data_IF_516115211573
#
_entry.id   IF_516115211573
#
_cell.length_a   1.000
_cell.length_b   1.000
_cell.length_c   1.000
_cell.angle_alpha   90.00
_cell.angle_beta   90.00
_cell.angle_gamma   90.00
#
_symmetry.space_group_name_H-M   'P 1'
#
loop_
_entity.id
_entity.type
_entity.pdbx_description
1 polymer ?
#
# COMPACT_ATOMS: atom_id res chain seq x y z
N UNK A 1 11.56 -12.37 -2.11
CA UNK A 1 11.14 -11.74 -3.83
C UNK A 1 9.77 -12.80 -3.94
N UNK A 2 9.28 -12.45 -5.13
CA UNK A 2 8.40 -13.67 -6.05
C UNK A 2 8.41 -14.03 -7.44
N UNK A 3 7.64 -14.82 -7.74
CA UNK A 3 7.96 -15.34 -9.17
C UNK A 3 7.16 -13.92 -10.20
N UNK A 4 7.96 -14.71 -11.57
CA UNK A 4 7.25 -13.50 -12.78
C UNK A 4 5.91 -13.50 -12.40
N UNK A 5 4.68 -14.56 -12.45
CA UNK A 5 3.18 -14.55 -12.25
C UNK A 5 2.30 -14.45 -10.89
N UNK A 6 3.43 -14.69 -10.18
CA UNK A 6 2.93 -15.09 -8.87
C UNK A 6 2.30 -13.52 -8.08
N UNK A 7 3.11 -12.78 -7.24
CA UNK A 7 2.45 -12.17 -6.66
C UNK A 7 2.17 -12.00 -5.16
N UNK A 8 2.27 -11.68 -3.93
CA UNK A 8 2.16 -11.75 -2.66
C UNK A 8 2.42 -10.79 -1.66
N UNK A 9 0.98 -10.86 -1.13
CA UNK A 9 0.19 -9.76 -0.33
C UNK A 9 0.31 -10.62 1.25
N UNK A 10 1.18 -10.13 1.84
CA UNK A 10 1.42 -10.24 3.38
C UNK A 10 0.73 -9.78 4.08
N UNK A 11 -0.65 -10.59 4.96
CA UNK A 11 -1.50 -10.07 5.08
C UNK A 11 -1.21 -9.66 6.61
N UNK A 12 -1.51 -8.21 7.33
CA UNK A 12 -1.05 -8.62 8.76
C UNK A 12 -2.06 -7.73 9.40
N UNK A 13 -2.56 -8.69 11.16
CA UNK A 13 -3.27 -8.16 11.44
C UNK A 13 -3.12 -7.70 12.67
N UNK A 14 -3.38 -6.00 12.41
CA UNK A 14 -2.51 -5.40 13.40
C UNK A 14 -4.07 -4.44 14.41
N UNK A 15 -3.58 -4.16 15.80
CA UNK A 15 -4.61 -3.88 16.50
C UNK A 15 -4.21 -2.92 17.49
N UNK A 16 -4.11 -1.48 17.06
CA UNK A 16 -3.29 -0.70 17.53
C UNK A 16 -3.75 -0.27 18.97
N UNK A 17 -5.18 -0.40 19.24
CA UNK A 17 -5.80 0.03 20.41
C UNK A 17 -6.02 -0.97 21.81
N UNK A 18 -5.53 -2.25 20.70
CA UNK A 18 -5.86 -3.81 21.53
C UNK A 18 -7.39 -3.91 21.66
N UNK A 19 -8.10 -3.47 21.02
CA UNK A 19 -9.62 -3.98 21.00
C UNK A 19 -10.10 -5.15 21.14
N UNK A 20 -9.34 -6.13 20.13
CA UNK A 20 -9.51 -7.19 20.08
C UNK A 20 -8.53 -8.40 20.41
N UNK A 21 -7.44 -7.45 20.51
CA UNK A 21 -6.34 -8.20 21.01
C UNK A 21 -5.98 -8.04 22.52
N UNK A 22 -5.05 -9.02 22.79
CA UNK A 22 -4.17 -9.00 24.40
C UNK A 22 -3.39 -7.82 24.69
N UNK A 23 -3.17 -7.64 23.84
CA UNK A 23 -1.70 -6.25 23.28
C UNK A 23 -1.84 -5.13 21.90
N UNK A 24 -1.62 -3.91 22.24
CA UNK A 24 -1.39 -3.27 20.93
C UNK A 24 -0.21 -4.04 20.22
N UNK A 25 -0.67 -4.15 18.91
CA UNK A 25 0.16 -4.36 17.45
C UNK A 25 0.36 -4.03 16.58
N UNK A 26 1.31 -3.23 15.96
CA UNK A 26 2.05 -2.61 15.08
C UNK A 26 3.22 -3.44 14.07
N UNK A 27 2.70 -3.76 12.90
CA UNK A 27 3.79 -4.61 12.20
C UNK A 27 4.21 -3.36 11.12
N UNK A 28 4.17 -1.89 11.08
CA UNK A 28 5.17 -1.29 10.36
C UNK A 28 6.67 -1.99 10.38
N UNK A 29 6.93 -1.61 11.37
CA UNK A 29 8.63 -1.79 11.89
C UNK A 29 8.91 -2.84 11.35
N UNK A 30 8.41 -4.32 11.12
CA UNK A 30 8.98 -5.46 10.73
C UNK A 30 8.86 -5.35 9.40
N UNK A 31 7.52 -4.73 8.61
CA UNK A 31 7.85 -4.39 6.74
C UNK A 31 8.90 -3.20 6.22
N UNK A 32 9.30 -2.32 7.36
CA UNK A 32 10.11 -1.27 6.80
C UNK A 32 11.66 -1.92 7.13
N UNK A 33 12.00 -2.83 8.29
CA UNK A 33 12.73 -3.61 8.40
C UNK A 33 13.65 -4.87 7.29
N UNK A 34 12.31 -5.29 6.51
CA UNK A 34 12.20 -6.06 5.31
C UNK A 34 12.28 -5.63 4.06
N UNK A 35 11.87 -4.27 4.27
CA UNK A 35 11.88 -3.12 2.91
C UNK A 35 10.46 -3.71 2.42
N UNK A 36 9.67 -4.42 2.90
CA UNK A 36 8.55 -4.46 2.23
C UNK A 36 7.19 -3.58 1.79
N UNK A 37 7.07 -2.78 1.30
CA UNK A 37 5.94 -1.78 0.86
C UNK A 37 4.78 -2.31 1.70
N UNK A 38 4.29 -0.84 2.16
CA UNK A 38 2.84 -1.57 2.83
C UNK A 38 1.65 -0.54 2.09
N UNK A 39 0.66 -1.44 2.23
CA UNK A 39 -0.81 -1.18 1.32
C UNK A 39 -1.66 -1.21 3.07
N UNK A 40 -2.06 0.30 3.31
CA UNK A 40 -3.17 0.35 4.50
C UNK A 40 -4.46 1.09 4.02
N UNK A 41 -5.58 -0.05 3.95
CA UNK A 41 -6.87 0.56 3.43
C UNK A 41 -7.66 1.23 4.30
N UNK A 42 -8.17 2.08 3.52
CA UNK A 42 -9.28 3.01 5.42
C UNK A 42 -10.18 2.11 5.09
N UNK A 43 -11.00 1.95 4.19
CA UNK A 43 -12.06 1.10 4.25
C UNK A 43 -12.70 -0.12 3.79
N UNK A 44 -13.46 -0.56 3.91
CA UNK A 44 -14.47 -2.19 3.46
C UNK A 44 -13.54 -1.96 2.20
N UNK A 45 -14.62 -1.15 1.01
CA UNK A 45 -14.10 -0.92 0.01
C UNK A 45 -12.56 -0.50 -0.67
N UNK A 46 -11.38 -0.07 -0.25
CA UNK A 46 -10.25 -0.09 -0.20
C UNK A 46 -9.94 -1.54 -0.03
N UNK A 47 -9.96 -2.05 0.61
CA UNK A 47 -9.46 -4.10 0.60
C UNK A 47 -9.54 -4.11 -0.21
N UNK A 48 -10.28 -4.21 -1.16
CA UNK A 48 -10.54 -4.68 -2.66
C UNK A 48 -9.88 -4.29 -3.59
N UNK A 49 -9.71 -3.06 -3.72
CA UNK A 49 -9.32 -1.94 -4.43
C UNK A 49 -7.50 -2.10 -4.28
N UNK A 50 -6.97 -1.83 -3.20
CA UNK A 50 -6.10 -2.08 -2.64
C UNK A 50 -5.08 -3.32 -2.97
N UNK A 51 -6.08 -4.24 -3.12
CA UNK A 51 -5.86 -5.70 -2.86
C UNK A 51 -5.18 -6.30 -4.11
N UNK A 52 -5.87 -5.84 -5.09
CA UNK A 52 -5.74 -5.87 -6.52
C UNK A 52 -4.38 -4.81 -6.87
N UNK A 53 -4.15 -3.99 -6.23
CA UNK A 53 -2.85 -3.20 -6.44
C UNK A 53 -2.11 -3.28 -5.91
N UNK A 54 -1.98 -4.71 -4.65
CA UNK A 54 -0.87 -5.13 -4.44
C UNK A 54 -0.73 -6.43 -5.39
N UNK A 55 -1.18 -6.72 -5.56
CA UNK A 55 -0.98 -8.23 -6.58
C UNK A 55 -0.06 -7.85 -7.67
N UNK A 56 -0.65 -6.69 -8.60
CA UNK A 56 -0.02 -5.99 -9.28
C UNK A 56 1.41 -5.44 -9.06
N UNK A 57 1.72 -4.28 -7.97
CA UNK A 57 2.96 -4.39 -7.32
C UNK A 57 3.55 -5.09 -7.20
N UNK A 58 3.30 -5.83 -6.67
CA UNK A 58 4.13 -7.17 -5.89
C UNK A 58 4.67 -7.95 -7.35
N UNK A 59 4.10 -8.25 -8.50
CA UNK A 59 4.57 -8.91 -9.99
C UNK A 59 5.36 -7.84 -10.56
N UNK A 60 4.97 -6.68 -10.41
CA UNK A 60 6.03 -5.39 -11.06
C UNK A 60 7.16 -5.17 -10.66
N UNK A 61 7.40 -5.20 -9.22
CA UNK A 61 7.86 -4.94 -8.24
C UNK A 61 9.32 -6.14 -8.27
N UNK A 62 8.65 -7.61 -8.27
CA UNK A 62 9.22 -8.39 -7.11
C UNK A 62 9.31 -8.48 -6.51
N UNK A 63 9.01 -7.59 -5.42
CA UNK A 63 8.78 -7.54 -3.60
C UNK A 63 7.20 -8.07 -3.41
N UNK A 64 7.30 -8.86 -2.00
CA UNK A 64 6.28 -9.35 -1.23
C UNK A 64 5.46 -7.52 -1.26
N UNK A 65 4.53 -7.80 -0.63
CA UNK A 65 3.54 -6.44 -0.65
C UNK A 65 2.63 -6.95 0.66
N UNK A 66 3.10 -5.30 2.09
CA UNK A 66 2.36 -5.78 3.31
C UNK A 66 0.99 -5.12 2.93
N UNK A 67 0.09 -5.81 3.49
CA UNK A 67 -0.96 -5.72 3.25
C UNK A 67 -1.96 -5.54 4.77
N UNK A 68 -2.59 -4.03 5.48
CA UNK A 68 -2.13 -4.19 6.70
C UNK A 68 -3.73 -3.80 7.23
N UNK A 69 -4.24 -4.78 7.50
CA UNK A 69 -5.43 -4.89 8.02
C UNK A 69 -5.58 -4.65 9.53
N UNK A 70 -6.45 -3.54 9.83
CA UNK A 70 -6.64 -2.89 11.36
C UNK A 70 -8.01 -3.50 11.74
N UNK A 71 -8.22 -3.69 12.70
CA UNK A 71 -9.68 -4.17 13.71
C UNK A 71 -10.66 -3.58 13.19
N UNK A 72 -10.60 -1.92 13.72
CA UNK A 72 -11.47 -0.88 12.97
C UNK A 72 -12.11 -1.59 11.52
N UNK A 73 -11.12 -1.93 10.55
CA UNK A 73 -11.47 -1.76 9.48
C UNK A 73 -11.91 -2.96 8.88
N UNK A 74 -11.59 -4.19 9.31
CA UNK A 74 -11.51 -5.60 8.98
C UNK A 74 -13.08 -6.21 9.31
N UNK A 75 -13.22 -5.30 11.09
CA UNK A 75 -14.64 -5.84 11.76
C UNK A 75 -15.58 -5.14 11.27
N UNK A 76 -15.88 -4.23 10.22
CA UNK A 76 -16.43 -3.55 9.90
C UNK A 76 -17.82 -3.94 8.28
N UNK A 77 -18.71 -3.54 8.64
CA UNK A 77 -19.49 -3.84 7.31
C UNK A 77 -19.58 -2.26 6.31
N UNK A 78 -19.62 -2.63 5.03
CA UNK A 78 -20.05 -1.80 4.07
C UNK A 78 -20.68 -2.26 3.23
N UNK A 79 -21.95 -1.28 2.09
CA UNK A 79 -21.87 -1.61 0.79
C UNK A 79 -20.76 -1.24 0.05
N UNK A 80 -20.29 -2.08 -1.20
CA UNK A 80 -19.19 -2.48 -2.28
C UNK A 80 -19.37 -2.47 -3.45
N UNK A 81 -18.40 -1.76 -4.17
CA UNK A 81 -18.70 -1.78 -5.50
C UNK A 81 -17.86 -2.77 -5.75
N UNK A 82 -18.51 -3.68 -6.71
CA UNK A 82 -17.68 -5.28 -7.34
C UNK A 82 -17.59 -5.13 -8.88
N UNK A 83 -17.83 -3.86 -9.48
CA UNK A 83 -17.47 -3.67 -11.18
C UNK A 83 -16.25 -3.95 -11.39
N UNK A 84 -15.88 -4.94 -11.96
CA UNK A 84 -14.52 -5.57 -12.15
C UNK A 84 -13.88 -4.32 -13.40
N UNK A 85 -14.44 -3.34 -13.59
CA UNK A 85 -13.87 -2.44 -14.51
C UNK A 85 -13.21 -1.24 -13.80
N UNK A 86 -13.70 -1.30 -13.07
CA UNK A 86 -13.75 -0.24 -11.40
C UNK A 86 -12.08 0.62 -10.98
N UNK A 87 -11.49 -0.37 -11.08
CA UNK A 87 -10.02 -0.38 -10.59
C UNK A 87 -9.19 -0.52 -11.71
N UNK A 88 -8.49 0.53 -12.11
CA UNK A 88 -7.76 0.83 -13.61
C UNK A 88 -6.30 0.88 -12.76
N UNK A 89 -5.71 -0.46 -13.31
CA UNK A 89 -4.17 -1.19 -12.88
C UNK A 89 -3.17 -0.66 -14.33
N UNK A 90 -2.62 0.51 -13.74
CA UNK A 90 -1.55 0.67 -14.85
C UNK A 90 0.05 0.01 -14.59
N UNK A 91 0.74 -0.46 -15.66
CA UNK A 91 1.27 -1.44 -15.40
C UNK A 91 2.74 0.00 -16.06
N UNK A 92 3.86 0.20 -15.17
CA UNK A 92 4.50 1.21 -15.29
C UNK A 92 5.34 0.85 -16.41
N UNK A 93 5.92 1.49 -17.53
CA UNK A 93 6.84 0.82 -18.99
C UNK A 93 7.84 2.07 -18.98
N UNK A 94 8.02 2.84 -18.52
CA UNK A 94 9.12 3.82 -18.11
C UNK A 94 10.52 3.86 -17.10
N UNK A 95 9.98 2.76 -16.64
CA UNK A 95 11.07 2.43 -15.11
C UNK A 95 11.79 1.24 -15.93
N UNK A 96 13.39 1.81 -15.43
CA UNK A 96 14.31 1.05 -15.95
C UNK A 96 14.70 -0.15 -14.86
N UNK A 97 14.24 -1.00 -15.70
CA UNK A 97 14.12 -2.70 -14.58
C UNK A 97 15.42 -2.99 -15.46
N UNK A 98 16.12 -4.23 -14.35
CA UNK A 98 17.22 -5.06 -14.94
C UNK A 98 17.23 -5.77 -16.18
N UNK A 99 17.99 -5.77 -16.95
CA UNK A 99 17.57 -6.54 -18.22
C UNK A 99 16.78 -7.85 -18.28
N UNK A 100 17.49 -8.93 -16.81
CA UNK A 100 17.16 -9.62 -16.50
C UNK A 100 16.01 -9.91 -15.38
N UNK A 101 15.29 -8.90 -15.23
CA UNK A 101 14.31 -8.50 -14.65
C UNK A 101 14.66 -8.29 -12.71
N UNK A 102 13.05 -8.30 -12.10
CA UNK A 102 13.36 -8.39 -10.74
C UNK A 102 12.74 -9.64 -10.21
N UNK A 103 12.10 -10.52 -10.72
CA UNK A 103 11.43 -11.45 -9.97
C UNK A 103 12.74 -12.32 -9.51
N UNK A 104 12.37 -13.41 -8.53
CA UNK A 104 12.97 -14.07 -7.75
C UNK A 104 13.62 -15.30 -8.58
N UNK A 105 14.54 -15.51 -8.20
CA UNK A 105 15.57 -16.92 -9.35
C UNK A 105 16.79 -17.55 -8.22
N UNK A 106 16.87 -18.79 -8.34
CA UNK A 106 17.42 -20.30 -7.47
C UNK A 106 17.94 -20.98 -8.67
N UNK A 107 19.27 -20.57 -8.28
CA UNK A 107 20.25 -20.11 -6.79
C UNK A 107 21.01 -18.66 -7.44
N UNK A 108 20.76 -17.69 -7.15
CA UNK A 108 20.95 -16.08 -7.27
C UNK A 108 21.79 -16.13 -5.20
N UNK A 109 22.92 -15.60 -5.88
CA UNK A 109 24.01 -15.33 -4.76
C UNK A 109 23.38 -14.20 -3.77
N UNK A 110 23.41 -14.33 -2.48
CA UNK A 110 22.65 -13.17 -1.52
C UNK A 110 23.11 -11.73 -1.98
N UNK A 111 24.46 -11.84 -1.95
CA UNK A 111 24.52 -10.43 -2.16
C UNK A 111 24.08 -9.64 -3.58
N UNK A 112 23.58 -10.13 -4.70
CA UNK A 112 22.78 -10.16 -5.94
C UNK A 112 21.28 -9.89 -5.96
N UNK A 113 21.15 -10.93 -4.89
CA UNK A 113 19.63 -10.60 -4.40
C UNK A 113 19.29 -9.05 -3.58
N UNK A 114 20.03 -9.33 -2.49
CA UNK A 114 19.92 -7.52 -1.35
C UNK A 114 20.66 -6.21 -2.43
N UNK A 115 21.32 -6.57 -3.64
CA UNK A 115 21.35 -5.36 -4.13
C UNK A 115 20.42 -5.36 -5.13
N UNK A 116 19.83 -6.31 -5.97
CA UNK A 116 18.47 -5.83 -6.52
C UNK A 116 17.71 -5.23 -5.61
N UNK A 117 17.18 -5.82 -4.64
CA UNK A 117 16.56 -5.35 -3.68
C UNK A 117 16.26 -3.72 -3.47
N UNK A 118 17.52 -3.72 -3.49
CA UNK A 118 18.05 -2.24 -2.58
C UNK A 118 18.00 -1.33 -3.73
N UNK A 119 18.62 -1.50 -5.10
CA UNK A 119 18.71 -0.48 -6.42
C UNK A 119 17.58 -0.45 -7.38
N UNK A 120 16.70 -1.47 -7.16
CA UNK A 120 15.66 -1.62 -8.34
C UNK A 120 14.30 -1.71 -7.89
N UNK A 121 14.34 -2.95 -7.20
CA UNK A 121 12.67 -3.41 -6.67
C UNK A 121 11.77 -2.39 -5.89
N UNK A 122 12.62 -1.33 -4.67
CA UNK A 122 12.00 -0.59 -3.97
C UNK A 122 11.47 0.07 -4.57
N UNK A 123 12.53 1.03 -5.53
CA UNK A 123 11.84 1.94 -6.64
C UNK A 123 10.56 1.80 -7.68
N UNK A 124 10.94 0.32 -8.18
CA UNK A 124 10.09 0.07 -8.97
C UNK A 124 8.81 -0.08 -8.06
N UNK A 125 8.71 -0.39 -7.00
CA UNK A 125 7.13 -0.50 -6.34
C UNK A 125 6.88 1.37 -5.66
N UNK A 126 7.77 1.71 -5.52
CA UNK A 126 7.47 3.10 -5.25
C UNK A 126 6.96 3.83 -6.73
N UNK A 127 7.49 3.90 -7.97
CA UNK A 127 7.49 4.24 -9.46
C UNK A 127 5.89 3.64 -9.49
N UNK A 128 5.70 2.44 -9.15
CA UNK A 128 4.34 2.15 -9.40
C UNK A 128 2.90 2.57 -8.41
N UNK A 129 3.57 3.39 -6.87
CA UNK A 129 2.59 3.88 -6.18
C UNK A 129 2.64 5.25 -7.12
N UNK A 130 3.26 5.68 -7.76
CA UNK A 130 3.15 6.86 -8.36
C UNK A 130 2.20 7.09 -9.31
N UNK A 131 2.58 6.05 -10.19
CA UNK A 131 2.06 6.52 -11.44
C UNK A 131 0.72 5.72 -11.28
N UNK A 132 0.49 4.72 -10.61
CA UNK A 132 -1.39 4.93 -9.76
C UNK A 132 -1.69 5.27 -8.60
N UNK A 133 -1.18 6.59 -8.71
CA UNK A 133 -1.93 7.66 -7.43
C UNK A 133 -2.46 6.64 -6.14
N UNK A 134 -1.67 5.95 -5.67
CA UNK A 134 -2.38 5.24 -4.49
C UNK A 134 -1.99 6.15 -3.18
N UNK A 135 -0.86 7.20 -3.19
CA UNK A 135 -0.82 8.34 -2.54
C UNK A 135 -1.19 9.58 -3.27
N UNK A 136 -2.17 10.53 -2.37
CA UNK A 136 -3.02 11.52 -3.33
C UNK A 136 -2.86 12.77 -2.57
N UNK A 137 -3.16 14.00 -2.81
CA UNK A 137 -3.93 14.97 -2.25
C UNK A 137 -5.18 14.99 -2.43
N UNK A 138 -6.09 15.01 -1.12
CA UNK A 138 -7.14 14.59 -1.00
C UNK A 138 -8.05 16.28 -1.20
N UNK A 139 -7.55 16.68 -0.32
CA UNK A 139 -7.70 18.47 -0.35
C UNK A 139 -6.83 19.32 -0.69
N UNK A 140 -6.63 19.83 -1.33
CA UNK A 140 -5.87 21.21 -2.24
C UNK A 140 -6.67 22.22 -1.65
N UNK A 141 -5.63 23.48 -1.59
CA UNK A 141 -5.86 24.81 -1.14
C UNK A 141 -5.25 25.69 -1.85
N UNK A 142 -5.86 26.71 -2.67
CA UNK A 142 -4.66 27.64 -3.03
C UNK A 142 -3.81 28.71 -2.11
N UNK A 143 -3.78 28.40 -1.11
CA UNK A 143 -3.11 28.97 -0.01
C UNK A 143 -2.94 28.40 1.21
N UNK A 144 -2.42 27.08 0.83
CA UNK A 144 -2.59 26.20 1.98
C UNK A 144 -1.62 26.67 3.44
N UNK A 145 -2.24 26.53 4.44
CA UNK A 145 -1.51 26.97 5.82
C UNK A 145 -1.64 25.92 7.02
N UNK A 146 -1.78 24.25 6.22
CA UNK A 146 -1.42 22.92 7.20
C UNK A 146 -1.48 21.63 6.12
N UNK A 147 -0.61 20.94 6.67
CA UNK A 147 -0.18 20.08 5.58
C UNK A 147 -0.84 18.87 6.67
N UNK A 148 -2.11 17.87 6.10
CA UNK A 148 -2.12 17.02 7.46
C UNK A 148 -1.86 15.57 6.20
N UNK A 149 -1.13 14.83 7.04
CA UNK A 149 -0.79 13.40 6.03
C UNK A 149 -1.56 12.56 7.11
N UNK A 150 -2.26 11.49 6.28
CA UNK A 150 -3.01 11.05 7.04
C UNK A 150 -3.19 9.36 6.28
N UNK A 151 -3.44 8.02 6.71
CA UNK A 151 -3.23 6.98 6.23
C UNK A 151 -4.84 5.33 6.95
N UNK A 152 -5.06 4.62 5.92
CA UNK A 152 -5.62 4.27 6.75
C UNK A 152 -7.01 4.81 7.45
N UNK A 153 -7.36 3.69 8.46
CA UNK A 153 -8.54 4.57 9.36
C UNK A 153 -8.21 5.74 9.37
N UNK A 154 -7.64 6.43 10.10
CA UNK A 154 -7.09 7.86 10.44
C UNK A 154 -7.53 8.73 9.52
N UNK A 155 -7.52 8.43 8.16
CA UNK A 155 -7.61 9.07 6.76
C UNK A 155 -9.40 9.68 7.34
N UNK A 156 -10.17 8.54 7.49
CA UNK A 156 -11.73 8.89 7.42
C UNK A 156 -11.84 9.67 8.91
N UNK A 157 -11.59 9.25 9.67
CA UNK A 157 -11.12 10.03 11.34
C UNK A 157 -11.26 11.93 10.96
N UNK A 158 -9.78 12.14 10.01
CA UNK A 158 -9.85 13.25 9.55
C UNK A 158 -10.80 14.01 8.80
N UNK A 159 -11.26 12.96 7.79
CA UNK A 159 -12.43 13.78 6.57
C UNK A 159 -13.43 14.15 7.47
N UNK A 160 -14.08 13.12 8.36
CA UNK A 160 -14.93 13.38 9.01
C UNK A 160 -14.77 14.81 9.99
N UNK A 161 -13.27 15.17 10.63
CA UNK A 161 -13.20 16.35 11.76
C UNK A 161 -13.02 17.06 10.63
N UNK A 162 -12.93 16.82 9.29
CA UNK A 162 -13.06 18.28 8.45
C UNK A 162 -14.65 19.12 8.17
N UNK A 163 -14.62 17.90 7.73
CA UNK A 163 -16.45 18.07 7.67
C UNK A 163 -17.14 18.51 8.96
N UNK A 164 -16.91 18.09 9.85
CA UNK A 164 -17.41 18.59 11.45
C UNK A 164 -17.05 19.92 11.81
N UNK A 165 -15.96 20.17 11.41
CA UNK A 165 -15.26 21.59 11.48
C UNK A 165 -15.99 22.60 9.99
N UNK A 166 -16.44 22.49 9.11
CA UNK A 166 -16.95 22.93 8.02
C UNK A 166 -15.93 23.61 7.46
N UNK A 167 -14.51 23.18 7.51
CA UNK A 167 -13.49 22.82 6.47
C UNK A 167 -13.58 22.13 5.09
N UNK A 168 -13.74 22.90 3.78
CA UNK A 168 -13.35 22.09 2.53
C UNK A 168 -12.61 22.99 1.93
N UNK A 169 -12.24 22.42 0.56
CA UNK A 169 -11.04 23.17 -0.33
C UNK A 169 -10.98 24.31 -0.21
N UNK A 170 -11.95 25.13 0.59
CA UNK A 170 -11.76 26.86 0.14
C UNK A 170 -10.69 27.47 1.25
#
# INVERSE_FOLDING_TARGET
GTSKHGGVLALAGDDHAAKSSTLPRQSDHQFSAAMIPVLYPSSVQEILDLGLHGWAMSRYSGLWVGFKCVADTVESSASVSIDPDRVNIVVPDDFPLPPDGVSIRWPDPFLVTEARMQDYKIYAALHYARVNRLNRIVVDSPKPRLGIVTSGKSYLDVRQALDDLGLDER
#
